data_IF_736938866913
#
_entry.id   IF_736938866913
#
_cell.length_a   1.000
_cell.length_b   1.000
_cell.length_c   1.000
_cell.angle_alpha   90.00
_cell.angle_beta   90.00
_cell.angle_gamma   90.00
#
_symmetry.space_group_name_H-M   'P 1'
#
loop_
_entity.id
_entity.type
_entity.pdbx_description
1 polymer ?
#
# COMPACT_ATOMS: atom_id res chain seq x y z
N UNK A 1 -10.44 13.37 -2.58
CA UNK A 1 -10.84 11.91 -2.36
C UNK A 1 -9.73 11.65 -1.22
N UNK A 2 -10.36 11.01 -0.55
CA UNK A 2 -9.89 10.30 0.59
C UNK A 2 -9.36 8.70 0.54
N UNK A 3 -8.03 8.86 0.65
CA UNK A 3 -6.95 7.61 0.90
C UNK A 3 -7.35 6.56 1.59
N UNK A 4 -7.43 7.32 2.93
CA UNK A 4 -7.87 6.43 3.87
C UNK A 4 -9.31 6.57 4.73
N UNK A 5 -9.69 5.42 4.99
CA UNK A 5 -10.81 5.25 5.73
C UNK A 5 -10.46 4.54 6.87
N UNK A 6 -11.23 4.86 8.26
CA UNK A 6 -11.42 3.59 8.92
C UNK A 6 -12.80 2.47 8.45
N UNK A 7 -11.56 1.41 8.03
CA UNK A 7 -12.36 0.40 7.74
C UNK A 7 -12.27 -0.75 8.16
N UNK A 8 -13.41 -1.20 8.62
CA UNK A 8 -13.02 -3.06 9.14
C UNK A 8 -12.70 -3.93 8.18
N UNK A 9 -11.27 -3.77 8.80
CA UNK A 9 -10.83 -4.74 7.69
C UNK A 9 -10.40 -6.45 8.76
N UNK A 10 -11.65 -6.96 8.29
CA UNK A 10 -11.15 -8.30 7.91
C UNK A 10 -10.64 -8.97 7.22
N UNK A 11 -9.22 -8.93 7.83
CA UNK A 11 -8.10 -9.25 6.94
C UNK A 11 -7.98 -10.56 6.60
N UNK A 12 -8.73 -10.97 5.10
CA UNK A 12 -8.43 -11.56 4.09
C UNK A 12 -7.17 -11.83 3.78
N UNK A 13 -6.69 -12.74 4.21
CA UNK A 13 -4.89 -12.82 3.13
C UNK A 13 -5.44 -13.22 2.14
N UNK A 14 -5.47 -12.24 1.47
CA UNK A 14 -5.13 -12.09 -0.37
C UNK A 14 -4.03 -13.01 -0.78
N UNK A 15 -3.86 -13.72 -1.24
CA UNK A 15 -2.40 -13.77 -1.89
C UNK A 15 -2.05 -12.66 -2.40
N UNK A 16 -0.45 -12.41 -1.83
CA UNK A 16 0.26 -11.12 -2.06
C UNK A 16 1.35 -11.01 -3.37
N UNK A 17 1.75 -10.79 -3.97
CA UNK A 17 2.85 -10.12 -4.53
C UNK A 17 3.92 -10.05 -2.97
N UNK A 18 5.70 -9.98 -3.82
CA UNK A 18 6.84 -9.93 -2.78
C UNK A 18 6.19 -8.08 -1.91
N UNK A 19 6.08 -8.53 -0.99
CA UNK A 19 6.20 -7.33 -0.04
C UNK A 19 7.45 -7.43 0.50
N UNK A 20 8.46 -6.10 0.60
CA UNK A 20 9.77 -5.83 1.38
C UNK A 20 9.05 -4.62 2.51
N UNK A 21 9.54 -4.86 4.00
CA UNK A 21 9.25 -4.14 4.76
C UNK A 21 11.06 -3.15 4.77
N UNK A 22 10.89 -1.74 5.08
CA UNK A 22 11.47 -0.80 5.26
C UNK A 22 12.63 -0.42 6.09
N UNK A 23 12.14 0.88 6.68
CA UNK A 23 12.71 1.45 7.35
C UNK A 23 11.55 1.40 8.38
N UNK A 24 11.35 1.04 9.92
CA UNK A 24 10.69 1.17 11.00
C UNK A 24 10.62 1.99 12.02
N UNK A 25 9.64 3.02 12.45
CA UNK A 25 8.89 3.36 13.29
C UNK A 25 8.32 2.37 14.11
N UNK A 26 8.82 2.19 15.59
CA UNK A 26 8.29 1.20 16.35
C UNK A 26 6.67 1.32 16.62
N UNK A 27 6.61 2.81 16.35
CA UNK A 27 5.35 3.20 17.05
C UNK A 27 4.06 2.80 16.11
N UNK A 28 4.43 2.60 14.51
CA UNK A 28 3.75 2.53 13.41
C UNK A 28 4.14 0.66 12.41
N UNK A 29 3.19 -0.17 12.64
CA UNK A 29 2.87 -0.30 11.54
C UNK A 29 2.39 -0.54 10.39
N UNK A 30 3.49 -0.21 9.46
CA UNK A 30 2.55 -0.42 7.53
C UNK A 30 3.17 -1.68 6.80
N UNK A 31 2.11 -1.57 6.01
CA UNK A 31 1.30 -2.68 5.15
C UNK A 31 1.12 -2.63 3.94
N UNK A 32 1.83 -3.30 2.74
CA UNK A 32 1.40 -2.91 1.74
C UNK A 32 1.48 -3.79 0.72
N UNK A 33 0.03 -4.03 -0.11
CA UNK A 33 0.28 -5.81 -0.86
C UNK A 33 -0.64 -4.78 -2.50
N UNK A 34 -0.44 -5.55 -3.44
CA UNK A 34 -0.36 -5.39 -4.81
C UNK A 34 -0.98 -6.62 -5.21
N UNK A 35 -1.74 -7.18 -6.00
CA UNK A 35 -2.16 -8.40 -6.57
C UNK A 35 -3.19 -8.49 -7.43
N UNK A 36 -3.16 -9.23 -8.55
CA UNK A 36 -4.05 -9.23 -9.88
C UNK A 36 -4.78 -10.50 -9.38
N UNK A 37 -6.12 -10.22 -9.90
CA UNK A 37 -7.51 -11.10 -9.97
C UNK A 37 -7.37 -12.74 -10.87
N UNK A 38 -6.20 -11.98 -11.44
CA UNK A 38 -5.81 -13.39 -13.06
C UNK A 38 -5.53 -14.60 -12.34
N UNK A 39 -5.04 -15.50 -12.91
CA UNK A 39 -4.18 -16.55 -12.74
C UNK A 39 -3.17 -16.74 -11.55
N UNK A 40 -2.59 -15.68 -11.50
CA UNK A 40 -1.11 -15.60 -10.76
C UNK A 40 -1.08 -14.08 -9.90
N UNK A 41 -1.59 -14.18 -8.66
CA UNK A 41 -1.75 -12.49 -8.03
C UNK A 41 -0.55 -11.65 -7.76
N UNK A 42 0.83 -12.84 -8.22
CA UNK A 42 1.64 -11.75 -8.62
C UNK A 42 1.93 -11.14 -10.52
N UNK A 43 1.29 -11.43 -10.99
CA UNK A 43 1.28 -10.59 -12.49
C UNK A 43 0.00 -10.64 -12.52
N UNK A 44 -0.02 -9.26 -13.87
CA UNK A 44 -1.29 -8.81 -14.83
C UNK A 44 -0.92 -8.77 -15.69
N UNK A 45 -1.94 -9.23 -16.59
CA UNK A 45 -2.05 -8.93 -17.76
C UNK A 45 -3.45 -7.79 -18.26
N UNK A 46 -3.23 -7.49 -19.37
CA UNK A 46 -3.97 -6.79 -20.05
C UNK A 46 -5.58 -7.21 -19.77
N UNK A 47 -6.20 -6.67 -19.51
CA UNK A 47 -8.18 -7.42 -18.96
C UNK A 47 -8.10 -7.45 -17.35
N UNK A 48 -7.06 -7.91 -16.37
CA UNK A 48 -7.01 -8.05 -14.96
C UNK A 48 -7.53 -6.77 -14.12
N UNK A 49 -7.81 -7.06 -13.09
CA UNK A 49 -8.13 -6.29 -11.99
C UNK A 49 -6.78 -6.35 -11.46
N UNK A 50 -6.16 -5.15 -10.74
CA UNK A 50 -5.12 -5.29 -9.64
C UNK A 50 -5.45 -5.01 -8.37
N UNK A 51 -5.33 -5.29 -7.49
CA UNK A 51 -5.73 -4.42 -6.45
C UNK A 51 -4.61 -3.63 -5.31
N UNK A 52 -4.45 -2.73 -4.94
CA UNK A 52 -3.50 -2.26 -4.00
C UNK A 52 -4.19 -1.74 -2.84
N UNK A 53 -3.64 -2.57 -1.80
CA UNK A 53 -3.75 -1.66 -0.45
C UNK A 53 -2.81 -1.22 0.02
N UNK A 54 -3.07 -0.68 1.15
CA UNK A 54 -2.05 -0.15 2.58
C UNK A 54 -2.68 -0.03 3.52
N UNK A 55 -1.71 -0.30 4.89
CA UNK A 55 -2.56 -0.23 6.47
C UNK A 55 -1.54 0.71 6.93
N UNK A 56 -1.70 1.31 7.97
CA UNK A 56 -1.27 2.03 8.93
C UNK A 56 -1.76 1.27 10.50
N UNK A 57 -1.00 0.93 11.03
CA UNK A 57 -1.66 0.73 12.41
C UNK A 57 -0.83 1.11 13.75
N UNK A 58 -1.08 1.44 15.00
CA UNK A 58 -0.64 2.72 15.85
C UNK A 58 -0.65 1.30 17.10
N UNK A 59 0.65 1.07 17.25
CA UNK A 59 1.33 0.32 18.09
C UNK A 59 1.33 0.52 19.74
N UNK A 60 0.72 1.74 19.83
CA UNK A 60 1.15 2.12 21.28
C UNK A 60 -0.41 2.32 21.79
N UNK A 61 -0.17 2.57 23.16
CA UNK A 61 -1.09 2.53 24.34
C UNK A 61 -1.64 4.27 24.31
N UNK A 62 -1.23 5.22 23.14
CA UNK A 62 -1.77 6.75 22.85
C UNK A 62 -2.24 6.94 22.12
N UNK A 63 -2.67 7.70 21.61
CA UNK A 63 -3.65 8.15 19.86
C UNK A 63 -2.14 9.25 19.33
N UNK A 64 -1.99 8.18 18.52
CA UNK A 64 -0.62 9.24 17.59
C UNK A 64 -1.36 9.41 16.13
N UNK A 65 -0.54 10.30 15.70
CA UNK A 65 -1.03 11.10 14.57
C UNK A 65 0.08 11.04 13.17
N UNK A 66 0.01 10.82 11.80
CA UNK A 66 1.10 9.95 10.66
C UNK A 66 0.68 11.15 9.60
N UNK A 67 1.70 11.18 8.92
CA UNK A 67 1.81 11.40 7.28
C UNK A 67 2.14 9.80 6.96
N UNK A 68 0.40 9.70 6.30
CA UNK A 68 0.55 8.42 5.69
C UNK A 68 0.88 8.68 3.81
N UNK A 69 1.54 7.91 3.21
CA UNK A 69 1.84 8.36 2.11
C UNK A 69 1.61 7.21 0.89
N UNK A 70 1.13 7.12 0.18
CA UNK A 70 1.04 6.20 -0.81
C UNK A 70 1.57 6.51 -2.17
N UNK A 71 2.86 5.51 -2.84
CA UNK A 71 3.29 6.05 -4.18
C UNK A 71 3.28 4.63 -4.84
N UNK A 72 3.07 4.79 -6.43
CA UNK A 72 3.00 3.35 -7.34
C UNK A 72 4.25 4.20 -8.31
N UNK A 73 5.79 3.50 -8.62
CA UNK A 73 6.04 3.78 -9.38
C UNK A 73 5.87 2.56 -10.66
N UNK A 74 6.37 3.58 -11.78
CA UNK A 74 6.43 1.76 -13.06
C UNK A 74 7.58 1.23 -12.97
N UNK A 75 7.96 0.58 -14.38
CA UNK A 75 9.18 -0.11 -14.36
C UNK A 75 10.45 1.19 -14.66
N UNK A 76 10.34 1.82 -14.84
CA UNK A 76 11.45 2.98 -15.25
C UNK A 76 11.93 3.15 -13.54
N UNK A 77 11.15 3.60 -12.67
CA UNK A 77 11.48 4.24 -11.46
C UNK A 77 10.33 5.44 -11.21
N UNK A 78 9.53 5.77 -12.09
CA UNK A 78 8.92 6.88 -12.58
C UNK A 78 7.91 6.86 -11.36
N UNK A 79 7.61 7.95 -10.52
CA UNK A 79 6.16 7.80 -9.69
C UNK A 79 4.92 8.53 -10.63
N UNK A 80 3.84 6.74 -10.66
CA UNK A 80 3.16 7.84 -11.86
C UNK A 80 1.53 7.52 -10.99
N UNK A 81 1.68 7.65 -9.66
CA UNK A 81 0.73 7.92 -8.44
C UNK A 81 1.71 8.14 -7.08
N UNK A 82 0.89 9.52 -6.26
CA UNK A 82 1.55 9.93 -5.30
C UNK A 82 -0.08 10.32 -4.34
N UNK A 83 0.07 9.95 -3.42
CA UNK A 83 -1.35 10.70 -2.54
C UNK A 83 -0.92 10.37 -1.00
N UNK A 84 -0.83 11.68 -0.62
CA UNK A 84 -0.84 12.06 1.10
C UNK A 84 -1.66 12.27 1.72
N UNK A 85 -1.82 11.53 3.11
CA UNK A 85 -3.49 12.28 4.14
C UNK A 85 -2.68 12.34 5.77
N UNK A 86 -3.08 13.36 5.96
CA UNK A 86 -2.63 13.18 7.38
C UNK A 86 -4.29 12.24 8.42
N UNK A 87 -3.48 11.44 9.04
CA UNK A 87 -4.33 10.66 9.77
C UNK A 87 -4.00 10.58 11.10
N UNK A 88 -5.08 10.35 12.22
CA UNK A 88 -4.85 10.06 13.37
C UNK A 88 -5.51 8.87 14.11
N UNK A 89 -4.80 8.15 15.00
CA UNK A 89 -5.01 6.80 15.24
C UNK A 89 -4.89 6.67 16.54
N UNK A 90 -6.22 6.32 16.99
CA UNK A 90 -6.07 5.29 18.29
C UNK A 90 -5.51 4.54 18.96
N UNK A 91 -5.18 3.95 20.45
CA UNK A 91 -4.36 2.98 20.76
C UNK A 91 -5.08 1.70 19.92
N UNK A 92 -3.44 1.10 19.15
CA UNK A 92 -4.38 -0.52 18.19
C UNK A 92 -5.18 -0.04 17.10
N UNK A 93 -5.19 0.84 16.81
CA UNK A 93 -6.06 0.77 15.55
C UNK A 93 -5.40 1.14 14.42
N UNK A 94 -5.72 0.59 13.52
CA UNK A 94 -6.02 -0.03 11.76
C UNK A 94 -6.42 0.99 11.08
N UNK A 95 -6.12 1.80 10.05
CA UNK A 95 -6.34 2.41 9.27
C UNK A 95 -5.98 1.58 7.81
N UNK A 96 -7.06 1.89 6.50
CA UNK A 96 -6.77 1.00 5.35
C UNK A 96 -7.08 1.72 4.10
N UNK A 97 -6.37 1.45 3.40
CA UNK A 97 -7.13 1.83 2.16
C UNK A 97 -6.98 0.86 0.91
N UNK A 98 -7.90 0.44 0.16
CA UNK A 98 -7.51 -0.28 -1.60
C UNK A 98 -8.03 0.62 -2.79
N UNK A 99 -7.10 0.45 -3.83
CA UNK A 99 -7.61 0.48 -5.05
C UNK A 99 -7.65 -0.26 -6.19
N UNK A 100 -8.29 0.02 -6.82
CA UNK A 100 -8.96 -1.21 -8.03
C UNK A 100 -8.75 -0.62 -9.09
N UNK A 101 -7.68 -1.00 -10.20
CA UNK A 101 -6.92 -0.78 -11.21
C UNK A 101 -7.39 -2.17 -12.61
N UNK A 102 -7.68 -1.36 -13.69
CA UNK A 102 -7.93 -2.53 -14.54
C UNK A 102 -6.89 -1.87 -16.08
N UNK A 103 -6.08 -2.73 -16.04
CA UNK A 103 -4.87 -3.16 -16.91
C UNK A 103 -5.22 -2.92 -18.36
N UNK A 104 -4.59 -2.06 -18.81
CA UNK A 104 -5.37 -1.62 -20.06
C UNK A 104 -3.37 -1.54 -21.03
N UNK A 105 -3.82 -1.57 -22.43
CA UNK A 105 -2.91 -1.54 -23.49
C UNK A 105 -1.44 -0.34 -22.87
N UNK A 106 -2.48 0.73 -22.43
CA UNK A 106 -1.44 2.09 -22.00
C UNK A 106 -0.31 1.33 -20.90
N UNK A 107 -0.38 0.48 -20.00
CA UNK A 107 0.31 0.18 -18.76
C UNK A 107 1.63 -0.13 -19.72
N UNK A 108 2.68 0.14 -18.87
CA UNK A 108 4.01 -0.26 -19.38
C UNK A 108 3.88 -1.73 -18.78
N UNK A 109 5.03 -2.67 -19.47
CA UNK A 109 5.07 -4.20 -18.91
C UNK A 109 6.24 -4.10 -18.06
N UNK A 110 6.18 -4.59 -16.91
CA UNK A 110 7.83 -4.61 -16.13
C UNK A 110 6.88 -5.39 -14.93
N UNK A 111 7.77 -4.37 -13.53
CA UNK A 111 7.67 -4.37 -12.81
C UNK A 111 7.06 -3.03 -12.17
N UNK A 112 6.02 -3.16 -11.43
CA UNK A 112 5.60 -2.03 -10.80
C UNK A 112 5.84 -1.73 -9.71
N UNK A 113 6.08 -0.87 -8.50
CA UNK A 113 6.48 -0.78 -7.25
C UNK A 113 5.23 0.03 -6.30
N UNK A 114 4.85 -0.56 -5.49
CA UNK A 114 3.92 -0.25 -4.13
C UNK A 114 4.27 0.06 -3.51
N UNK A 115 4.67 1.37 -3.00
CA UNK A 115 4.95 2.32 -1.34
C UNK A 115 4.38 2.95 -0.69
N UNK A 116 4.18 2.05 0.55
CA UNK A 116 3.02 2.55 1.42
C UNK A 116 4.15 3.34 2.95
N UNK A 117 3.98 4.59 3.36
CA UNK A 117 4.97 5.22 4.41
C UNK A 117 3.95 5.69 5.21
N UNK A 118 4.79 6.06 6.65
CA UNK A 118 3.71 6.36 7.67
C UNK A 118 4.63 7.51 8.31
N UNK A 119 4.74 8.61 8.42
CA UNK A 119 5.62 9.85 9.38
C UNK A 119 5.15 9.90 10.40
N UNK A 120 5.67 9.72 11.89
CA UNK A 120 5.63 11.34 12.55
C UNK A 120 7.29 11.86 13.43
N UNK A 121 6.67 11.98 14.42
CA UNK A 121 8.09 13.24 15.05
C UNK A 121 9.11 11.89 15.57
N UNK A 122 8.63 10.73 16.05
CA UNK A 122 9.84 9.71 15.81
C UNK A 122 10.02 8.75 14.79
N UNK A 123 9.80 9.36 13.17
CA UNK A 123 10.28 8.58 12.34
C UNK A 123 9.46 8.11 11.30
N UNK A 124 10.09 7.19 10.45
CA UNK A 124 9.11 6.64 9.13
C UNK A 124 9.13 4.92 9.17
N UNK A 125 7.63 4.18 9.01
CA UNK A 125 7.75 3.23 8.76
C UNK A 125 7.33 3.16 7.22
N UNK A 126 8.04 1.95 6.61
CA UNK A 126 7.51 1.83 5.17
C UNK A 126 7.30 0.66 4.79
N UNK A 127 6.60 0.25 3.64
CA UNK A 127 6.18 -1.03 3.30
C UNK A 127 6.60 -0.90 1.79
N UNK A 128 6.84 -2.01 0.77
CA UNK A 128 6.62 -2.32 -0.91
C UNK A 128 6.17 -3.45 -0.78
N UNK A 129 5.38 -3.33 -1.87
CA UNK A 129 4.91 -4.32 -3.13
C UNK A 129 5.10 -4.34 -4.23
N UNK A 130 5.52 -5.79 -4.79
CA UNK A 130 5.94 -5.05 -6.40
C UNK A 130 4.76 -6.00 -7.10
N UNK A 131 4.28 -5.74 -8.27
CA UNK A 131 3.61 -6.55 -9.19
C UNK A 131 3.96 -6.53 -10.45
N UNK A 132 4.17 -7.44 -11.21
CA UNK A 132 4.75 -7.26 -12.92
C UNK A 132 3.63 -7.11 -13.64
N UNK A 133 3.30 -6.56 -14.50
CA UNK A 133 2.65 -6.40 -15.86
C UNK A 133 3.40 -6.87 -16.77
N UNK A 134 2.62 -7.96 -17.62
CA UNK A 134 3.35 -8.90 -18.58
C UNK A 134 2.39 -8.91 -19.80
#
# INVERSE_FOLDING_TARGET
>A
MTLFAVAFLIAMPLAQATTDVGTQNPQLTVSASAASNGENPDRATIGDTVKVEGSVTNNTSKKRSALVTVTVRDPQGSSIYTDSENVSLEPGQTISSSYSYVVDESYQKGNYEVTVSATNANGTSSATATLEIF
#
